data_IF_939725513011
#
_entry.id   IF_939725513011
#
_cell.length_a   1.000
_cell.length_b   1.000
_cell.length_c   1.000
_cell.angle_alpha   90.00
_cell.angle_beta   90.00
_cell.angle_gamma   90.00
#
_symmetry.space_group_name_H-M   'P 1'
#
loop_
_entity.id
_entity.type
_entity.pdbx_description
1 polymer ?
#
# COMPACT_ATOMS: atom_id res chain seq x y z
N UNK A 1 -8.14 31.73 -2.57
CA UNK A 1 -9.20 31.00 -2.57
C UNK A 1 -9.98 31.38 -3.74
N UNK A 2 -10.98 30.31 -3.69
CA UNK A 2 -11.66 30.64 -4.73
C UNK A 2 -13.20 30.69 -3.80
N UNK A 3 -14.01 31.28 -4.64
CA UNK A 3 -15.36 31.61 -3.62
C UNK A 3 -16.32 31.08 -4.52
N UNK A 4 -17.24 30.59 -3.84
CA UNK A 4 -18.52 29.66 -4.80
C UNK A 4 -19.45 30.73 -4.43
N UNK A 5 -20.27 31.12 -5.31
CA UNK A 5 -21.93 32.23 -4.71
C UNK A 5 -22.68 31.07 -5.07
N UNK A 6 -23.63 30.55 -4.53
CA UNK A 6 -24.73 29.92 -4.67
C UNK A 6 -26.11 31.04 -3.54
N UNK A 7 -27.06 30.86 -4.79
CA UNK A 7 -28.08 31.54 -3.96
C UNK A 7 -27.72 32.68 -2.89
N UNK A 8 -27.13 33.82 -3.33
CA UNK A 8 -26.48 34.98 -2.56
C UNK A 8 -25.86 34.82 -1.55
N UNK A 9 -25.39 33.65 -1.25
CA UNK A 9 -24.81 33.43 -0.21
C UNK A 9 -22.94 32.73 -0.38
N UNK A 10 -22.31 34.08 0.20
CA UNK A 10 -20.76 33.57 -0.54
C UNK A 10 -20.40 32.39 0.77
N UNK A 11 -19.94 31.22 -0.04
CA UNK A 11 -19.24 30.02 0.52
C UNK A 11 -17.89 30.47 0.77
N UNK A 12 -16.96 30.18 2.26
CA UNK A 12 -15.76 29.75 1.46
C UNK A 12 -15.46 29.11 1.49
N UNK A 13 -14.81 28.34 -0.12
CA UNK A 13 -14.40 26.90 -0.44
C UNK A 13 -13.31 26.58 0.40
N UNK A 14 -13.26 25.67 1.36
CA UNK A 14 -12.58 25.01 2.45
C UNK A 14 -10.99 24.64 1.59
N UNK A 15 -9.81 24.68 1.66
CA UNK A 15 -8.62 24.19 0.93
C UNK A 15 -9.41 22.40 0.96
N UNK A 16 -8.51 22.03 -0.02
CA UNK A 16 -9.31 20.60 -0.25
C UNK A 16 -8.62 19.96 0.69
N UNK A 17 -8.72 18.92 1.69
CA UNK A 17 -7.84 18.42 2.99
C UNK A 17 -6.95 17.46 2.02
N UNK A 18 -5.88 17.15 2.36
CA UNK A 18 -4.78 16.72 1.90
C UNK A 18 -5.33 14.73 2.52
N UNK A 19 -5.06 13.82 2.01
CA UNK A 19 -5.08 12.68 2.23
C UNK A 19 -4.33 12.15 3.60
N UNK A 20 -3.38 13.13 3.73
CA UNK A 20 -3.01 12.77 4.84
C UNK A 20 -3.42 13.03 6.17
N UNK A 21 -3.85 14.50 6.11
CA UNK A 21 -4.99 15.30 6.88
C UNK A 21 -5.98 14.89 7.19
N UNK A 22 -6.73 13.83 6.27
CA UNK A 22 -7.89 13.37 6.51
C UNK A 22 -7.81 12.03 7.28
N UNK A 23 -6.63 11.21 7.09
CA UNK A 23 -6.57 10.14 7.84
C UNK A 23 -6.23 10.24 9.17
N UNK A 24 -5.27 11.76 9.20
CA UNK A 24 -4.63 12.26 10.81
C UNK A 24 -5.92 12.13 11.39
N UNK A 25 -7.21 12.77 10.83
CA UNK A 25 -8.75 13.28 11.82
C UNK A 25 -9.51 12.26 11.94
N UNK A 26 -9.48 11.03 10.84
CA UNK A 26 -9.91 9.72 11.13
C UNK A 26 -9.25 8.71 12.27
N UNK A 27 -7.87 8.78 12.28
CA UNK A 27 -7.04 8.19 13.32
C UNK A 27 -7.61 8.79 14.93
N UNK A 28 -7.60 9.94 14.73
CA UNK A 28 -8.10 10.42 16.26
C UNK A 28 -9.43 10.78 16.40
N UNK A 29 -10.27 10.46 15.66
CA UNK A 29 -11.76 10.20 15.79
C UNK A 29 -12.22 8.52 16.44
N UNK A 30 -11.04 7.77 15.62
CA UNK A 30 -10.91 6.67 16.42
C UNK A 30 -10.83 6.55 17.73
N UNK A 31 -9.50 7.28 18.44
CA UNK A 31 -8.98 7.00 19.42
C UNK A 31 -9.85 7.59 20.65
N UNK A 32 -10.76 8.56 20.18
CA UNK A 32 -11.76 9.48 20.83
C UNK A 32 -12.16 8.64 21.67
N UNK A 33 -13.63 7.48 20.47
CA UNK A 33 -14.42 6.62 20.41
C UNK A 33 -14.10 5.48 20.98
N UNK A 34 -12.79 4.96 20.89
CA UNK A 34 -12.75 3.74 21.08
C UNK A 34 -11.45 3.52 22.13
N UNK A 35 -10.92 4.31 22.67
CA UNK A 35 -9.36 4.64 23.59
C UNK A 35 -8.21 3.77 23.03
N UNK A 36 -8.35 3.13 21.22
CA UNK A 36 -7.57 2.20 20.58
C UNK A 36 -6.68 3.26 19.89
N UNK A 37 -5.94 2.89 19.91
CA UNK A 37 -4.83 3.67 18.46
C UNK A 37 -4.82 2.72 16.84
N UNK A 38 -4.80 3.49 15.98
CA UNK A 38 -4.71 2.91 14.53
C UNK A 38 -3.41 3.40 14.06
N UNK A 39 -2.80 2.52 12.91
CA UNK A 39 -2.00 3.16 12.42
C UNK A 39 -2.70 2.83 10.31
N UNK A 40 -2.15 3.88 9.47
CA UNK A 40 -2.31 3.99 8.55
C UNK A 40 -1.28 4.36 7.61
N UNK A 41 -1.78 3.39 6.31
CA UNK A 41 -0.39 4.01 5.44
C UNK A 41 -1.31 4.46 4.20
N UNK A 42 -0.61 5.43 3.64
CA UNK A 42 -1.53 6.31 2.04
C UNK A 42 -0.17 6.07 1.27
N UNK A 43 -0.80 5.66 0.41
CA UNK A 43 -0.07 4.97 -0.72
C UNK A 43 -0.84 4.96 -2.44
N UNK A 44 -0.03 4.61 -3.78
CA UNK A 44 -0.70 4.50 -4.89
C UNK A 44 -1.90 3.30 -5.25
N UNK A 45 -1.78 2.33 -3.96
CA UNK A 45 -1.87 1.59 -4.22
C UNK A 45 -2.27 0.88 -3.31
N UNK A 46 -3.26 -0.32 -3.03
CA UNK A 46 -3.74 -1.23 -1.79
C UNK A 46 -2.49 -1.89 -1.00
N UNK A 47 -1.59 -2.15 -2.13
CA UNK A 47 -0.46 -3.32 -1.83
C UNK A 47 0.65 -2.30 -0.94
N UNK A 48 1.16 -1.40 -1.66
CA UNK A 48 2.02 -0.28 -1.16
C UNK A 48 1.17 0.70 0.47
N UNK A 49 -0.23 0.25 0.54
CA UNK A 49 -0.84 1.33 1.74
C UNK A 49 -1.03 0.17 3.05
N UNK A 50 -0.86 -0.67 2.55
CA UNK A 50 -0.88 -2.13 3.65
C UNK A 50 0.40 -2.25 4.24
N UNK A 51 1.61 -1.72 3.27
CA UNK A 51 3.23 -2.37 3.53
C UNK A 51 3.38 -1.10 4.34
N UNK A 52 2.67 0.66 4.11
CA UNK A 52 2.73 1.74 4.75
C UNK A 52 2.26 1.68 6.11
N UNK A 53 1.50 1.09 5.92
CA UNK A 53 0.42 1.18 7.34
C UNK A 53 1.25 0.32 8.45
N UNK A 54 2.09 -0.63 8.36
CA UNK A 54 3.15 -1.23 9.11
C UNK A 54 3.69 -0.49 9.24
N UNK A 55 4.82 0.66 9.25
CA UNK A 55 5.84 1.34 9.14
C UNK A 55 6.35 2.18 9.77
N UNK A 56 5.07 2.86 10.75
CA UNK A 56 4.87 3.43 11.72
C UNK A 56 3.81 3.19 13.03
N UNK A 57 4.04 1.81 12.71
CA UNK A 57 3.17 1.12 14.11
C UNK A 57 3.81 1.61 15.77
N UNK A 58 3.37 1.93 16.64
CA UNK A 58 1.52 1.82 16.68
C UNK A 58 1.54 3.21 16.68
N UNK A 59 0.14 3.68 16.48
CA UNK A 59 -0.16 5.01 16.35
C UNK A 59 0.21 6.08 15.32
N UNK A 60 0.84 5.74 14.44
CA UNK A 60 1.43 6.12 13.33
C UNK A 60 0.86 6.33 12.00
N UNK A 61 1.51 6.90 10.82
CA UNK A 61 1.23 6.85 9.34
C UNK A 61 1.86 7.35 8.66
N UNK A 62 1.97 6.49 7.57
CA UNK A 62 3.30 6.76 6.40
C UNK A 62 2.43 7.22 5.34
N UNK A 63 2.90 7.75 4.80
CA UNK A 63 2.41 8.55 3.01
C UNK A 63 3.29 8.28 1.94
N UNK A 64 2.88 7.27 1.37
CA UNK A 64 4.38 7.16 0.19
C UNK A 64 3.82 7.65 -1.04
N UNK A 65 4.70 9.01 -1.97
CA UNK A 65 4.22 9.28 -2.69
C UNK A 65 3.91 8.84 -4.22
N UNK A 66 2.88 9.22 -4.52
CA UNK A 66 2.59 8.30 -6.71
C UNK A 66 3.93 8.55 -7.20
N UNK A 67 4.96 9.57 -7.41
CA UNK A 67 6.01 9.94 -7.93
C UNK A 67 6.62 8.26 -7.81
N UNK A 68 6.62 7.84 -9.38
CA UNK A 68 7.35 6.57 -9.69
C UNK A 68 8.55 6.14 -9.57
N UNK A 69 9.91 7.45 -9.43
CA UNK A 69 10.96 7.11 -8.49
C UNK A 69 10.90 6.84 -7.47
N UNK A 70 9.77 7.45 -6.61
CA UNK A 70 9.76 7.45 -5.23
C UNK A 70 8.85 5.99 -4.54
N UNK A 71 8.59 5.56 -5.67
CA UNK A 71 7.65 4.25 -5.71
C UNK A 71 8.51 3.09 -5.87
N UNK A 72 9.31 3.27 -6.59
CA UNK A 72 10.29 2.29 -7.29
C UNK A 72 11.61 2.21 -6.42
N UNK A 73 11.73 3.61 -5.47
CA UNK A 73 12.64 3.11 -4.16
C UNK A 73 12.64 2.99 -3.53
N UNK A 74 10.73 3.09 -2.33
CA UNK A 74 10.39 2.21 -2.09
C UNK A 74 10.47 0.78 -1.95
N UNK A 75 10.30 0.55 -3.12
CA UNK A 75 9.75 -0.64 -3.72
C UNK A 75 10.92 -1.48 -3.57
N UNK A 76 12.00 -1.34 -4.47
CA UNK A 76 13.40 -1.58 -4.88
C UNK A 76 13.86 -2.49 -3.04
N UNK A 77 13.73 -1.59 -2.18
CA UNK A 77 14.73 -2.04 -1.05
C UNK A 77 13.60 -2.73 -0.07
N UNK A 78 12.22 -3.10 -0.56
CA UNK A 78 11.40 -3.63 0.62
C UNK A 78 11.48 -5.19 0.89
N UNK A 79 11.56 -5.36 1.46
CA UNK A 79 11.77 -7.09 1.84
C UNK A 79 10.41 -7.62 1.49
N UNK A 80 10.70 -8.76 1.00
CA UNK A 80 9.82 -9.53 0.06
C UNK A 80 8.45 -9.90 1.54
N UNK A 81 9.14 -10.45 2.48
CA UNK A 81 7.92 -10.93 3.68
C UNK A 81 7.24 -9.49 3.81
N UNK A 82 7.50 -8.14 3.52
CA UNK A 82 6.42 -7.24 3.92
C UNK A 82 5.23 -6.90 3.08
N UNK A 83 5.13 -8.15 1.75
CA UNK A 83 3.94 -7.98 1.10
C UNK A 83 3.26 -9.08 1.67
N UNK A 84 1.71 -8.37 1.60
CA UNK A 84 0.81 -9.33 1.99
C UNK A 84 0.77 -10.08 0.71
N UNK A 85 0.43 -11.76 0.62
CA UNK A 85 0.07 -12.61 -0.01
C UNK A 85 1.09 -13.43 -0.62
N UNK A 86 2.57 -13.00 -0.05
CA UNK A 86 3.47 -14.21 -0.40
C UNK A 86 3.61 -14.62 0.93
N UNK A 87 3.19 -15.81 0.83
CA UNK A 87 3.22 -16.65 2.72
C UNK A 87 4.54 -17.15 2.80
N UNK A 88 4.89 -18.05 3.98
CA UNK A 88 6.18 -18.34 4.38
C UNK A 88 6.95 -19.79 3.31
N UNK A 89 5.86 -20.16 2.88
CA UNK A 89 6.84 -21.60 2.39
C UNK A 89 7.45 -20.69 0.36
N UNK A 90 6.37 -19.72 0.36
CA UNK A 90 6.83 -18.79 -0.91
C UNK A 90 8.05 -17.91 -0.62
N UNK A 91 8.47 -17.07 0.70
CA UNK A 91 9.78 -16.54 1.25
C UNK A 91 10.25 -17.38 1.14
N UNK A 92 10.35 -18.53 1.71
CA UNK A 92 11.80 -19.07 2.09
C UNK A 92 11.81 -19.67 0.51
N UNK A 93 11.08 -20.32 -0.14
CA UNK A 93 11.75 -21.02 -1.81
C UNK A 93 12.40 -19.98 -2.22
N UNK A 94 11.94 -18.63 -2.39
CA UNK A 94 12.94 -17.39 -2.97
C UNK A 94 14.22 -17.12 -2.31
N UNK A 95 14.07 -17.17 -1.10
CA UNK A 95 15.49 -16.92 0.05
C UNK A 95 16.16 -17.96 -0.21
N UNK A 96 16.08 -19.24 -0.62
CA UNK A 96 16.76 -19.91 -1.34
C UNK A 96 17.75 -19.71 -2.32
N UNK A 97 16.55 -18.91 -3.04
CA UNK A 97 17.40 -18.50 -4.70
C UNK A 97 18.13 -17.27 -4.70
N UNK A 98 18.39 -16.94 -3.15
CA UNK A 98 18.80 -15.33 -2.72
C UNK A 98 17.83 -13.87 -3.24
N UNK A 99 17.35 -14.18 -3.36
CA UNK A 99 16.14 -13.44 -3.37
C UNK A 99 14.79 -13.25 -2.16
N UNK A 100 15.66 -11.75 -1.45
CA UNK A 100 15.28 -11.18 -0.04
C UNK A 100 14.09 -10.22 -0.45
N UNK A 101 14.35 -9.46 -1.76
CA UNK A 101 14.17 -7.73 -1.65
C UNK A 101 13.37 -7.86 -3.09
N UNK A 102 12.41 -7.21 -2.92
CA UNK A 102 11.48 -7.34 -4.47
C UNK A 102 12.49 -6.69 -5.52
N UNK A 103 13.36 -5.87 -5.56
CA UNK A 103 14.10 -5.53 -6.44
C UNK A 103 15.20 -6.92 -7.11
N UNK A 104 15.12 -7.79 -6.17
CA UNK A 104 15.40 -9.19 -6.62
C UNK A 104 14.83 -9.81 -7.09
N UNK A 105 13.52 -9.70 -7.36
CA UNK A 105 12.40 -10.47 -8.10
C UNK A 105 12.37 -9.77 -9.53
N UNK A 106 12.71 -8.59 -9.73
CA UNK A 106 13.04 -8.02 -10.92
C UNK A 106 14.02 -8.87 -11.59
N UNK A 107 15.72 -8.36 -11.00
CA UNK A 107 16.90 -9.01 -11.60
C UNK A 107 16.65 -10.67 -11.78
N UNK A 108 16.49 -11.42 -10.71
CA UNK A 108 16.09 -12.90 -11.17
C UNK A 108 14.66 -13.36 -12.07
N UNK A 109 14.14 -12.33 -12.61
CA UNK A 109 12.79 -12.20 -13.32
C UNK A 109 12.96 -13.49 -14.20
N UNK A 110 13.56 -14.06 -14.41
CA UNK A 110 14.34 -15.20 -16.23
C UNK A 110 14.81 -16.59 -15.10
N UNK A 111 15.21 -16.74 -13.61
CA UNK A 111 14.99 -17.96 -12.83
C UNK A 111 13.64 -18.00 -12.80
N UNK A 112 12.53 -16.74 -11.94
CA UNK A 112 11.50 -17.37 -11.71
C UNK A 112 10.89 -17.71 -12.77
N UNK A 113 10.77 -17.47 -13.93
CA UNK A 113 9.97 -17.98 -14.99
C UNK A 113 9.99 -19.31 -15.45
N UNK A 114 11.34 -19.74 -15.29
CA UNK A 114 11.45 -21.33 -15.07
C UNK A 114 10.78 -22.23 -13.89
N UNK A 115 10.64 -21.29 -12.80
CA UNK A 115 10.33 -22.33 -11.59
C UNK A 115 9.20 -22.07 -10.76
N UNK A 116 8.49 -21.25 -11.40
CA UNK A 116 7.22 -21.01 -10.88
C UNK A 116 6.51 -20.67 -11.88
N UNK A 117 4.69 -20.90 -11.76
CA UNK A 117 3.62 -21.03 -12.14
C UNK A 117 3.54 -19.65 -13.28
N UNK A 118 3.10 -19.62 -14.04
CA UNK A 118 2.73 -18.16 -14.94
C UNK A 118 2.14 -17.19 -14.49
N UNK A 119 1.15 -17.63 -13.43
CA UNK A 119 0.26 -16.89 -12.39
C UNK A 119 1.26 -16.16 -11.12
N UNK A 120 1.92 -17.05 -10.48
CA UNK A 120 3.09 -16.57 -9.89
C UNK A 120 3.82 -15.95 -10.11
N UNK A 121 4.68 -15.73 -11.34
CA UNK A 121 5.59 -15.10 -11.95
C UNK A 121 4.78 -13.18 -12.08
N UNK A 122 3.66 -14.00 -12.49
CA UNK A 122 2.52 -12.15 -13.03
C UNK A 122 2.81 -11.36 -11.69
N UNK A 123 2.45 -12.22 -10.80
CA UNK A 123 1.93 -11.53 -9.25
C UNK A 123 3.65 -11.20 -8.45
N UNK A 124 4.52 -11.98 -8.89
CA UNK A 124 6.16 -11.26 -8.47
C UNK A 124 6.45 -9.95 -9.72
N UNK A 125 6.07 -10.19 -10.80
CA UNK A 125 6.86 -8.87 -11.44
C UNK A 125 5.89 -7.67 -11.11
N UNK A 126 4.20 -7.85 -10.99
CA UNK A 126 3.99 -6.65 -10.17
C UNK A 126 3.84 -6.19 -8.65
N UNK A 127 4.37 -6.93 -8.12
CA UNK A 127 5.23 -6.64 -6.67
C UNK A 127 6.57 -5.94 -6.83
N UNK A 128 7.62 -6.54 -7.48
CA UNK A 128 8.68 -6.05 -7.82
C UNK A 128 8.33 -4.26 -8.77
N UNK A 129 7.80 -4.09 -9.62
CA UNK A 129 6.94 -2.69 -10.11
C UNK A 129 6.11 -1.78 -9.46
N UNK A 130 5.73 -2.47 -8.18
CA UNK A 130 4.97 -1.65 -7.13
C UNK A 130 3.53 -1.35 -7.73
N UNK A 131 2.95 -2.79 -8.80
CA UNK A 131 2.07 -2.61 -9.29
C UNK A 131 0.83 -3.58 -7.72
N UNK A 132 -0.05 -3.47 -7.63
CA UNK A 132 -0.84 -3.97 -7.03
C UNK A 132 -2.08 -4.66 -7.71
N UNK A 133 -3.30 -5.06 -6.80
CA UNK A 133 -4.24 -5.02 -7.33
C UNK A 133 -4.72 -4.03 -7.83
N UNK A 134 -5.37 -3.30 -8.95
CA UNK A 134 -6.21 -2.42 -8.84
C UNK A 134 -8.13 -2.39 -8.77
N UNK A 135 -7.91 -3.35 -8.37
CA UNK A 135 -9.72 -3.34 -7.97
C UNK A 135 -9.58 -3.45 -6.10
N UNK A 136 -10.75 -3.28 -6.02
CA UNK A 136 -11.35 -3.28 -4.46
C UNK A 136 -12.33 -4.48 -5.02
N UNK A 137 -11.81 -5.52 -4.24
CA UNK A 137 -13.23 -6.84 -4.36
C UNK A 137 -13.94 -6.82 -3.43
N UNK A 138 -14.83 -6.56 -3.67
CA UNK A 138 -15.89 -6.86 -2.40
C UNK A 138 -16.18 -8.31 -2.15
N UNK A 139 -15.53 -9.16 -1.15
CA UNK A 139 -15.74 -10.56 -1.30
C UNK A 139 -17.29 -10.33 -0.09
N UNK A 140 -17.95 -11.00 -0.91
CA UNK A 140 -19.59 -11.33 -0.38
C UNK A 140 -19.16 -12.17 0.80
N UNK A 141 -18.89 -11.62 1.84
CA UNK A 141 -19.00 -12.27 3.31
C UNK A 141 -20.53 -13.02 3.48
N UNK A 142 -20.82 -13.83 3.25
CA UNK A 142 -21.92 -14.90 4.05
C UNK A 142 -21.63 -14.78 5.56
N UNK A 143 -22.01 -13.78 5.96
CA UNK A 143 -21.94 -13.98 7.56
C UNK A 143 -22.69 -15.08 8.17
N UNK A 144 -22.33 -15.83 8.48
CA UNK A 144 -22.83 -17.10 9.39
C UNK A 144 -22.75 -16.89 10.72
#
# INVERSE_FOLDING_TARGET
MIRSVRHGREFAEEEPVTAAEAVEEMRSRIRQKTQLTASAGIAPNGMLAKVCSDLNKPNGQFVLSSNREDVMDFVGSLAIRKISGIGNVTEQMLAALDITTCQDLWQKRDLLSLLFSENSCDHFMRVALGLGSDSVTIVGHNLR
#
